data_IF_418079042303
#
_entry.id   IF_418079042303
#
_cell.length_a   1.000
_cell.length_b   1.000
_cell.length_c   1.000
_cell.angle_alpha   90.00
_cell.angle_beta   90.00
_cell.angle_gamma   90.00
#
_symmetry.space_group_name_H-M   'P 1'
#
loop_
_entity.id
_entity.type
_entity.pdbx_description
1 polymer ?
#
# COMPACT_ATOMS: atom_id res chain seq x y z
N UNK A 1 -43.41 -8.19 61.42
CA UNK A 1 -43.54 -9.25 60.35
C UNK A 1 -43.86 -8.77 58.70
N UNK A 2 -43.34 -9.34 58.11
CA UNK A 2 -42.89 -8.86 56.64
C UNK A 2 -44.07 -9.38 55.64
N UNK A 3 -44.32 -8.65 54.74
CA UNK A 3 -45.34 -9.32 53.72
C UNK A 3 -44.91 -9.86 52.56
N UNK A 4 -45.66 -10.92 51.95
CA UNK A 4 -45.15 -11.86 50.38
C UNK A 4 -45.25 -10.71 49.53
N UNK A 5 -44.36 -10.62 48.85
CA UNK A 5 -44.35 -9.83 47.92
C UNK A 5 -45.52 -10.10 46.73
N UNK A 6 -45.66 -11.06 46.53
CA UNK A 6 -46.45 -11.32 45.39
C UNK A 6 -47.94 -11.36 46.22
N UNK A 7 -48.31 -12.23 46.87
CA UNK A 7 -49.78 -12.05 47.68
C UNK A 7 -50.24 -10.78 48.40
N UNK A 8 -48.85 -10.26 48.86
CA UNK A 8 -49.25 -8.93 50.22
C UNK A 8 -49.93 -9.87 51.70
N UNK A 9 -49.70 -10.66 51.79
CA UNK A 9 -50.41 -11.09 53.04
C UNK A 9 -49.09 -11.33 54.03
N UNK A 10 -49.80 -10.95 55.44
CA UNK A 10 -48.30 -11.07 56.43
C UNK A 10 -48.36 -12.22 56.70
N UNK A 11 -47.48 -12.53 57.27
CA UNK A 11 -47.03 -13.45 58.20
C UNK A 11 -45.45 -14.48 57.33
N UNK A 12 -45.27 -15.25 57.89
CA UNK A 12 -43.61 -16.38 57.75
C UNK A 12 -43.04 -15.72 56.47
N UNK A 13 -42.03 -15.69 56.01
CA UNK A 13 -41.63 -14.99 54.90
C UNK A 13 -40.28 -15.49 54.19
N UNK A 14 -39.57 -15.85 53.37
CA UNK A 14 -38.55 -16.51 53.03
C UNK A 14 -37.95 -15.48 51.47
N UNK A 15 -36.46 -14.82 52.29
CA UNK A 15 -36.50 -13.60 50.99
C UNK A 15 -35.44 -14.54 50.03
N UNK A 16 -35.70 -14.09 48.48
CA UNK A 16 -34.89 -15.01 47.50
C UNK A 16 -33.51 -14.08 47.72
N UNK A 17 -32.24 -15.36 47.66
CA UNK A 17 -30.91 -14.75 47.74
C UNK A 17 -30.92 -14.11 46.67
N UNK A 18 -30.67 -14.13 45.89
CA UNK A 18 -30.93 -13.02 44.66
C UNK A 18 -31.73 -11.75 44.14
N UNK A 19 -33.17 -11.60 44.88
CA UNK A 19 -33.74 -10.57 44.19
C UNK A 19 -33.94 -9.89 45.46
N UNK A 20 -34.04 -10.33 46.83
CA UNK A 20 -34.23 -10.32 48.33
C UNK A 20 -35.72 -10.00 48.67
N UNK A 21 -36.56 -10.46 47.57
CA UNK A 21 -38.17 -10.33 48.15
C UNK A 21 -38.20 -11.56 49.10
N UNK A 22 -39.19 -11.09 49.78
CA UNK A 22 -39.53 -11.84 50.65
C UNK A 22 -40.98 -12.34 50.31
N UNK A 23 -41.15 -14.20 49.83
CA UNK A 23 -42.00 -14.68 49.68
C UNK A 23 -43.02 -15.99 50.62
N UNK A 24 -44.11 -15.84 50.79
CA UNK A 24 -44.94 -16.55 51.70
C UNK A 24 -44.60 -18.26 51.38
N UNK A 25 -44.82 -19.24 51.69
CA UNK A 25 -44.89 -20.39 51.61
C UNK A 25 -45.09 -21.28 49.91
N UNK A 26 -46.37 -20.14 50.29
CA UNK A 26 -47.64 -21.07 49.17
C UNK A 26 -47.20 -20.04 47.83
N UNK A 27 -46.61 -18.82 47.95
CA UNK A 27 -46.06 -18.15 46.56
C UNK A 27 -44.51 -18.78 46.31
N UNK A 28 -43.81 -19.27 47.38
CA UNK A 28 -42.10 -19.78 46.95
C UNK A 28 -41.92 -20.60 46.39
N UNK A 29 -43.43 -22.00 46.61
CA UNK A 29 -44.08 -23.49 46.33
C UNK A 29 -42.40 -24.31 47.31
N UNK A 30 -42.78 -23.84 48.36
CA UNK A 30 -41.54 -24.74 49.36
C UNK A 30 -42.37 -25.73 50.10
N UNK A 31 -41.80 -26.84 49.38
CA UNK A 31 -42.17 -27.97 50.94
C UNK A 31 -42.04 -27.67 52.60
N UNK A 32 -42.21 -28.87 52.79
CA UNK A 32 -41.89 -28.53 54.54
C UNK A 32 -40.71 -28.86 54.95
N UNK A 33 -39.70 -29.79 54.12
CA UNK A 33 -38.79 -30.56 54.39
C UNK A 33 -37.77 -28.92 54.15
N UNK A 34 -37.82 -27.89 53.27
CA UNK A 34 -37.52 -27.37 52.89
C UNK A 34 -37.17 -25.86 53.66
N UNK A 35 -38.66 -26.09 54.43
CA UNK A 35 -38.72 -24.87 55.27
C UNK A 35 -38.05 -25.16 56.84
N UNK A 36 -37.43 -26.48 57.07
CA UNK A 36 -36.89 -26.58 57.93
C UNK A 36 -35.78 -26.24 58.05
N UNK A 37 -35.54 -26.71 56.51
CA UNK A 37 -33.87 -26.51 56.27
C UNK A 37 -33.36 -24.86 56.32
N UNK A 38 -34.75 -23.51 55.99
CA UNK A 38 -34.18 -22.67 56.16
C UNK A 38 -33.89 -22.01 57.55
N UNK A 39 -34.75 -22.99 58.94
CA UNK A 39 -34.32 -22.71 60.07
C UNK A 39 -33.10 -22.82 60.64
N UNK A 40 -32.39 -23.78 59.76
CA UNK A 40 -30.77 -24.26 60.33
C UNK A 40 -29.86 -22.45 60.19
N UNK A 41 -29.48 -22.42 61.53
CA UNK A 41 -28.19 -21.23 62.28
C UNK A 41 -27.34 -21.69 60.76
N UNK A 42 -26.87 -22.35 60.30
CA UNK A 42 -25.64 -22.65 59.08
C UNK A 42 -26.40 -23.11 57.59
N UNK A 43 -27.12 -22.51 56.93
CA UNK A 43 -28.03 -22.57 55.91
C UNK A 43 -26.88 -22.35 54.68
N UNK A 44 -26.06 -23.66 54.19
CA UNK A 44 -25.94 -23.22 52.72
C UNK A 44 -26.64 -23.43 51.65
N UNK A 45 -27.77 -23.72 51.63
CA UNK A 45 -29.00 -23.65 50.59
C UNK A 45 -28.99 -22.41 50.25
N UNK A 46 -29.29 -22.09 48.60
CA UNK A 46 -29.47 -20.79 48.66
C UNK A 46 -30.97 -21.38 47.91
N UNK A 47 -31.96 -19.79 48.31
CA UNK A 47 -33.43 -19.99 48.00
C UNK A 47 -33.42 -18.80 46.50
N UNK A 48 -33.75 -19.06 45.34
CA UNK A 48 -34.13 -18.35 44.53
C UNK A 48 -35.90 -18.45 43.82
N UNK A 49 -36.50 -17.40 43.78
CA UNK A 49 -37.89 -17.38 43.57
C UNK A 49 -38.05 -17.30 42.24
N UNK A 50 -39.00 -18.50 41.44
CA UNK A 50 -38.96 -18.64 39.87
C UNK A 50 -38.74 -17.42 39.37
N UNK A 51 -38.61 -16.67 39.07
CA UNK A 51 -38.37 -15.44 38.56
C UNK A 51 -36.58 -15.29 38.31
N UNK A 52 -36.09 -15.38 39.15
CA UNK A 52 -34.63 -15.78 39.70
C UNK A 52 -34.01 -16.79 39.16
N UNK A 53 -34.40 -18.09 39.59
CA UNK A 53 -34.27 -19.37 38.74
C UNK A 53 -34.29 -19.50 37.57
N UNK A 54 -35.51 -19.02 36.75
CA UNK A 54 -35.35 -18.80 35.26
C UNK A 54 -34.44 -18.02 34.93
N UNK A 55 -34.08 -16.73 35.38
CA UNK A 55 -32.67 -15.60 34.85
C UNK A 55 -31.44 -16.43 35.01
N UNK A 56 -31.21 -17.21 35.94
CA UNK A 56 -29.76 -17.83 36.33
C UNK A 56 -29.75 -19.14 35.57
N UNK A 57 -30.74 -19.67 34.63
CA UNK A 57 -30.60 -20.56 34.13
C UNK A 57 -29.92 -19.89 32.11
N UNK A 58 -30.58 -19.04 32.32
CA UNK A 58 -30.09 -18.28 30.86
C UNK A 58 -29.06 -17.26 31.16
N UNK A 59 -28.00 -16.94 32.31
CA UNK A 59 -26.57 -16.36 31.85
C UNK A 59 -25.55 -17.45 31.53
N UNK A 60 -25.52 -18.89 31.63
CA UNK A 60 -24.49 -19.26 31.05
C UNK A 60 -24.57 -18.88 28.68
N UNK A 61 -26.13 -19.02 28.40
CA UNK A 61 -25.95 -18.95 27.28
C UNK A 61 -25.91 -17.31 26.55
N UNK A 62 -25.85 -16.03 27.68
CA UNK A 62 -25.96 -14.87 27.46
C UNK A 62 -24.38 -14.78 27.60
N UNK A 63 -23.73 -15.46 28.57
CA UNK A 63 -22.06 -15.10 28.59
C UNK A 63 -21.73 -15.65 27.03
N UNK A 64 -22.23 -17.09 26.66
CA UNK A 64 -21.60 -17.76 25.70
C UNK A 64 -22.04 -16.55 24.43
N UNK A 65 -23.04 -16.24 24.51
CA UNK A 65 -23.27 -15.04 22.95
C UNK A 65 -22.72 -14.18 23.44
N UNK A 66 -22.41 -13.66 24.24
CA UNK A 66 -21.06 -12.11 24.39
C UNK A 66 -20.30 -12.36 23.52
N UNK A 67 -19.36 -13.97 24.51
CA UNK A 67 -17.84 -14.39 24.16
C UNK A 67 -17.96 -14.30 22.22
N UNK A 68 -19.02 -15.21 21.73
CA UNK A 68 -19.29 -15.55 20.41
C UNK A 68 -18.99 -13.54 19.29
N UNK A 69 -19.65 -12.88 20.27
CA UNK A 69 -19.89 -11.49 19.77
C UNK A 69 -17.88 -11.18 19.71
N UNK A 70 -17.80 -10.80 21.12
CA UNK A 70 -16.31 -10.49 21.15
C UNK A 70 -15.11 -11.48 19.95
N UNK A 71 -15.35 -12.25 19.85
CA UNK A 71 -14.61 -13.47 18.80
C UNK A 71 -15.01 -12.66 17.40
N UNK A 72 -15.88 -12.51 17.21
CA UNK A 72 -16.66 -11.66 15.40
C UNK A 72 -16.13 -10.31 15.28
N UNK A 73 -15.79 -9.47 16.38
CA UNK A 73 -16.05 -7.92 16.22
C UNK A 73 -14.16 -8.10 16.49
N UNK A 74 -13.62 -9.54 16.87
CA UNK A 74 -11.68 -9.07 17.05
C UNK A 74 -11.51 -9.85 15.81
N UNK A 75 -12.13 -10.69 14.80
CA UNK A 75 -11.94 -11.27 13.70
C UNK A 75 -12.07 -9.85 13.07
N UNK A 76 -13.53 -9.52 12.84
CA UNK A 76 -13.36 -8.55 12.10
C UNK A 76 -12.65 -7.05 11.88
N UNK A 77 -11.96 -6.97 12.81
CA UNK A 77 -10.94 -5.91 13.56
C UNK A 77 -9.79 -6.67 12.69
N UNK A 78 -8.96 -7.40 12.95
CA UNK A 78 -8.22 -8.08 12.45
C UNK A 78 -8.10 -8.38 11.04
N UNK A 79 -9.08 -8.45 10.35
CA UNK A 79 -9.41 -8.87 9.35
C UNK A 79 -9.54 -6.86 8.36
N UNK A 80 -9.97 -6.20 8.76
CA UNK A 80 -10.33 -4.73 8.26
C UNK A 80 -8.71 -3.74 8.78
N UNK A 81 -7.59 -4.33 9.93
CA UNK A 81 -6.24 -3.75 9.82
C UNK A 81 -5.59 -4.75 8.95
N UNK A 82 -6.05 -5.93 8.65
CA UNK A 82 -4.98 -6.79 7.47
C UNK A 82 -5.12 -5.96 6.17
N UNK A 83 -7.07 -5.25 5.70
CA UNK A 83 -7.07 -4.97 4.45
C UNK A 83 -6.87 -3.53 4.69
N UNK A 84 -6.34 -2.55 5.49
CA UNK A 84 -5.91 -1.29 5.61
C UNK A 84 -4.29 -1.49 5.42
N UNK A 85 -3.58 -2.47 6.17
CA UNK A 85 -1.93 -2.62 6.24
C UNK A 85 -1.68 -2.89 4.51
N UNK A 86 -2.17 -3.36 3.55
CA UNK A 86 -2.53 -3.13 2.38
C UNK A 86 -3.12 -2.20 1.59
N UNK A 87 -2.36 -1.23 1.31
CA UNK A 87 -2.78 0.04 0.93
C UNK A 87 -3.32 -0.05 -0.39
N UNK A 88 -4.86 0.44 -0.23
CA UNK A 88 -6.03 0.18 -1.35
C UNK A 88 -5.50 1.81 -1.51
N UNK A 89 -5.05 1.69 -2.66
CA UNK A 89 -5.07 2.74 -3.75
C UNK A 89 -6.55 2.92 -4.07
N UNK A 90 -7.38 4.00 -3.75
CA UNK A 90 -8.64 3.86 -4.09
C UNK A 90 -8.89 3.61 -5.78
N UNK A 91 -9.50 2.86 -5.99
CA UNK A 91 -9.84 3.19 -7.99
C UNK A 91 -9.69 3.88 -8.69
N UNK A 92 -10.29 5.36 -7.75
CA UNK A 92 -9.69 6.68 -8.33
C UNK A 92 -8.61 6.49 -7.86
N UNK A 93 -7.63 6.82 -7.17
CA UNK A 93 -6.08 6.83 -7.38
C UNK A 93 -5.70 6.03 -8.62
N UNK A 94 -5.98 5.13 -8.46
CA UNK A 94 -5.07 4.02 -9.84
C UNK A 94 -5.75 5.26 -11.39
N UNK A 95 -7.33 5.22 -11.42
CA UNK A 95 -7.92 5.98 -12.25
C UNK A 95 -6.76 7.49 -12.37
N UNK A 96 -6.30 7.95 -12.09
CA UNK A 96 -5.85 9.41 -12.06
C UNK A 96 -4.42 9.26 -12.00
N UNK A 97 -3.77 8.24 -11.44
CA UNK A 97 -2.36 7.83 -12.20
C UNK A 97 -2.14 7.50 -13.51
N UNK A 98 -2.93 6.75 -14.07
CA UNK A 98 -3.58 6.07 -15.58
C UNK A 98 -3.39 7.23 -15.79
N UNK A 99 -4.48 8.32 -15.82
CA UNK A 99 -4.48 9.26 -16.59
C UNK A 99 -3.33 10.50 -16.64
N UNK A 100 -2.70 10.37 -15.69
CA UNK A 100 -1.32 11.87 -15.29
C UNK A 100 -0.41 10.71 -16.19
N UNK A 101 -0.21 9.55 -16.15
CA UNK A 101 0.60 8.84 -17.07
C UNK A 101 0.16 8.84 -18.41
N UNK A 102 -0.74 9.12 -18.92
CA UNK A 102 -1.35 9.41 -20.37
C UNK A 102 -0.56 10.91 -20.65
N UNK A 103 -0.97 11.73 -20.06
CA UNK A 103 -0.77 12.78 -20.10
C UNK A 103 0.76 13.05 -20.36
N UNK A 104 0.95 12.51 -19.44
CA UNK A 104 3.20 12.80 -19.34
C UNK A 104 3.99 11.97 -20.47
N UNK A 105 2.85 11.05 -20.83
CA UNK A 105 3.60 10.22 -21.89
C UNK A 105 4.34 11.36 -23.36
N UNK A 106 3.88 12.02 -23.38
CA UNK A 106 4.37 13.29 -24.50
C UNK A 106 5.11 14.12 -24.31
N UNK A 107 5.35 13.89 -22.86
CA UNK A 107 6.69 15.12 -22.61
C UNK A 107 8.26 14.11 -21.90
N UNK A 108 8.77 15.23 -22.38
CA UNK A 108 10.03 14.90 -21.98
C UNK A 108 10.70 15.87 -21.34
N UNK A 109 11.46 15.32 -19.95
CA UNK A 109 12.30 16.27 -19.36
C UNK A 109 13.81 16.31 -19.80
N UNK A 110 13.92 17.63 -20.10
CA UNK A 110 15.76 17.79 -20.44
C UNK A 110 16.45 18.21 -19.28
N UNK A 111 17.34 18.11 -18.60
CA UNK A 111 18.45 18.34 -17.78
C UNK A 111 19.87 18.97 -18.25
N UNK A 112 19.90 20.16 -17.56
CA UNK A 112 21.44 20.88 -17.97
C UNK A 112 21.23 21.65 -19.01
N UNK A 113 20.53 22.39 -19.64
CA UNK A 113 20.43 22.70 -20.76
C UNK A 113 20.48 24.21 -20.20
N UNK A 114 21.79 24.70 -20.76
CA UNK A 114 22.18 26.20 -20.20
C UNK A 114 20.71 27.46 -20.54
N UNK A 115 20.25 28.28 -19.51
CA UNK A 115 19.41 28.89 -19.64
C UNK A 115 19.68 30.35 -20.34
N UNK A 116 19.40 30.99 -21.35
CA UNK A 116 19.14 31.91 -22.19
C UNK A 116 18.58 33.86 -20.70
N UNK A 117 19.61 34.14 -20.20
CA UNK A 117 19.08 35.51 -19.66
C UNK A 117 18.40 36.56 -20.91
N UNK A 118 17.66 37.09 -21.25
CA UNK A 118 16.71 38.14 -21.48
C UNK A 118 15.39 38.52 -20.70
N UNK A 119 14.95 39.81 -20.48
CA UNK A 119 13.73 40.34 -20.01
C UNK A 119 13.12 39.67 -20.77
N UNK A 120 12.64 40.08 -21.88
CA UNK A 120 11.73 39.31 -23.17
C UNK A 120 11.15 37.64 -23.05
N UNK A 121 9.86 37.48 -22.87
CA UNK A 121 9.71 36.04 -22.52
C UNK A 121 9.73 35.74 -23.71
N UNK A 122 9.40 35.70 -25.31
CA UNK A 122 9.62 35.28 -26.22
C UNK A 122 10.89 35.03 -27.21
N UNK A 123 11.49 36.09 -26.46
CA UNK A 123 13.44 35.45 -26.60
C UNK A 123 14.06 34.47 -26.02
N UNK A 124 13.77 34.38 -24.95
CA UNK A 124 14.06 32.98 -24.02
C UNK A 124 13.16 31.50 -24.51
N UNK A 125 12.11 31.75 -24.66
CA UNK A 125 11.41 30.73 -25.56
C UNK A 125 11.77 30.25 -26.80
N UNK A 126 11.90 31.42 -28.05
CA UNK A 126 12.27 30.65 -28.65
C UNK A 126 14.30 30.36 -28.63
N UNK A 127 15.25 30.94 -28.01
CA UNK A 127 16.32 30.28 -28.17
C UNK A 127 16.24 28.81 -27.38
N UNK A 128 15.22 28.74 -26.25
CA UNK A 128 15.27 27.20 -25.94
C UNK A 128 15.02 26.18 -26.59
N UNK A 129 13.59 26.87 -27.42
CA UNK A 129 13.77 25.84 -28.80
C UNK A 129 14.66 25.69 -29.63
N UNK A 130 15.20 26.99 -29.75
CA UNK A 130 16.34 26.41 -31.00
C UNK A 130 17.97 25.63 -31.13
N UNK A 131 17.93 25.82 -29.18
CA UNK A 131 19.03 25.36 -28.76
C UNK A 131 18.23 23.49 -28.43
N UNK A 132 16.85 23.30 -28.39
CA UNK A 132 16.56 21.73 -28.15
C UNK A 132 16.89 21.19 -29.85
N UNK A 133 16.02 22.39 -30.72
CA UNK A 133 16.07 21.61 -32.04
C UNK A 133 17.31 21.23 -32.75
N UNK A 134 18.51 21.83 -32.47
CA UNK A 134 20.18 21.63 -32.76
C UNK A 134 20.44 20.41 -31.64
N UNK A 135 19.77 20.21 -30.59
CA UNK A 135 20.10 18.79 -30.27
C UNK A 135 19.77 17.43 -30.76
N UNK A 136 18.56 17.80 -31.01
CA UNK A 136 17.63 16.97 -31.73
C UNK A 136 18.21 16.73 -33.46
N UNK A 137 18.78 17.77 -33.86
CA UNK A 137 19.30 17.28 -35.21
C UNK A 137 20.69 17.05 -35.38
N UNK A 138 21.09 16.89 -34.00
CA UNK A 138 22.46 16.08 -33.74
C UNK A 138 22.46 14.58 -33.15
N UNK A 139 21.23 14.63 -32.74
CA UNK A 139 20.65 12.95 -32.99
C UNK A 139 20.40 12.03 -33.68
N UNK A 140 20.29 13.05 -35.06
CA UNK A 140 19.85 12.72 -36.03
C UNK A 140 18.25 12.04 -36.17
N UNK A 141 17.34 12.40 -35.25
CA UNK A 141 15.97 13.34 -35.57
C UNK A 141 15.16 13.92 -36.12
N UNK A 142 14.13 13.56 -36.42
CA UNK A 142 12.65 14.55 -37.53
C UNK A 142 12.59 15.99 -36.54
N UNK A 143 12.75 16.98 -36.88
CA UNK A 143 12.68 18.43 -36.35
C UNK A 143 10.85 18.00 -35.95
N UNK A 144 10.67 17.83 -34.52
CA UNK A 144 8.94 17.74 -34.31
C UNK A 144 8.83 19.45 -33.72
N UNK A 145 7.44 19.51 -33.90
CA UNK A 145 6.89 20.77 -33.45
C UNK A 145 6.64 20.48 -32.12
N UNK A 146 7.26 21.34 -31.01
CA UNK A 146 6.87 21.00 -29.47
C UNK A 146 6.80 22.27 -28.56
N UNK A 147 5.67 22.30 -27.62
CA UNK A 147 6.01 23.66 -26.21
C UNK A 147 7.28 23.14 -25.50
N UNK A 148 8.02 24.16 -24.92
CA UNK A 148 8.57 24.26 -23.95
C UNK A 148 8.55 25.37 -22.89
N UNK A 149 8.84 24.68 -21.69
CA UNK A 149 8.40 25.68 -20.60
C UNK A 149 9.46 24.97 -19.47
N UNK A 150 10.23 25.83 -18.59
CA UNK A 150 11.19 25.69 -17.82
C UNK A 150 10.53 25.00 -16.24
N UNK A 151 11.29 24.17 -15.87
CA UNK A 151 10.35 23.70 -14.71
C UNK A 151 11.33 24.67 -13.31
N UNK A 152 10.10 25.18 -12.28
CA UNK A 152 10.65 25.76 -11.23
C UNK A 152 11.20 27.41 -10.88
N UNK A 153 11.77 27.87 -9.55
CA UNK A 153 11.84 29.36 -10.25
C UNK A 153 13.19 29.38 -10.14
N UNK A 154 13.52 30.75 -11.00
CA UNK A 154 14.83 31.16 -11.06
C UNK A 154 15.45 31.44 -9.86
N UNK A 155 16.81 30.94 -9.64
CA UNK A 155 17.33 31.14 -8.56
C UNK A 155 19.32 31.47 -9.29
N UNK A 156 19.39 32.67 -8.63
CA UNK A 156 20.55 33.65 -9.38
C UNK A 156 21.58 31.89 -8.82
N UNK A 157 22.62 32.19 -9.39
CA UNK A 157 24.07 31.00 -9.40
C UNK A 157 23.82 29.91 -9.50
N UNK A 158 22.54 29.23 -9.66
CA UNK A 158 22.09 27.87 -9.78
C UNK A 158 22.40 26.93 -10.80
N UNK A 159 22.11 25.52 -10.50
CA UNK A 159 22.22 24.71 -11.60
C UNK A 159 20.77 25.15 -12.54
N UNK A 160 21.14 24.66 -14.16
CA UNK A 160 20.17 25.55 -15.06
C UNK A 160 18.58 24.67 -14.52
N UNK A 161 17.67 25.18 -14.80
CA UNK A 161 16.28 24.56 -14.56
C UNK A 161 15.93 23.78 -15.51
N UNK A 162 15.38 22.74 -14.63
CA UNK A 162 15.09 21.30 -16.05
C UNK A 162 13.93 22.25 -17.37
N UNK A 163 14.32 22.03 -18.43
CA UNK A 163 13.30 22.05 -19.51
C UNK A 163 12.24 21.15 -19.79
N UNK A 164 10.81 21.10 -19.38
CA UNK A 164 9.83 20.63 -19.92
C UNK A 164 9.65 21.01 -21.39
N UNK A 165 9.86 19.72 -22.80
CA UNK A 165 9.41 19.17 -23.60
C UNK A 165 8.01 18.92 -23.77
N UNK A 166 6.79 19.50 -24.53
CA UNK A 166 5.72 18.72 -24.80
C UNK A 166 5.31 18.60 -26.01
N UNK A 167 5.14 17.90 -26.73
CA UNK A 167 5.52 17.08 -28.46
C UNK A 167 3.71 16.53 -28.19
N UNK A 168 3.32 16.63 -29.33
CA UNK A 168 1.82 16.28 -30.26
C UNK A 168 1.77 14.96 -29.43
N UNK A 169 2.56 13.73 -29.96
CA UNK A 169 2.15 12.62 -29.55
C UNK A 169 2.72 12.15 -29.19
N UNK A 170 2.89 10.93 -28.03
CA UNK A 170 3.55 10.21 -27.05
C UNK A 170 4.60 9.83 -28.02
N UNK A 171 4.36 9.01 -29.22
CA UNK A 171 5.33 8.56 -30.33
C UNK A 171 6.97 9.46 -30.29
N UNK A 172 6.09 10.39 -30.67
CA UNK A 172 7.56 11.48 -30.82
C UNK A 172 8.43 11.86 -29.52
N UNK A 173 7.65 11.50 -28.09
CA UNK A 173 8.28 11.75 -27.36
C UNK A 173 9.32 10.54 -27.40
N UNK A 174 8.92 9.03 -27.43
CA UNK A 174 9.47 7.94 -27.16
C UNK A 174 10.21 8.17 -28.19
N UNK A 175 10.64 8.51 -29.38
CA UNK A 175 11.63 8.37 -30.32
C UNK A 175 12.78 9.00 -30.00
N UNK A 176 12.54 10.44 -29.47
CA UNK A 176 13.76 10.89 -28.35
C UNK A 176 14.08 10.33 -27.41
N UNK A 177 13.48 9.61 -26.54
CA UNK A 177 13.74 8.84 -25.50
C UNK A 177 14.06 7.85 -25.47
N UNK A 178 14.18 6.99 -26.80
CA UNK A 178 15.20 6.29 -27.52
C UNK A 178 16.51 6.14 -27.15
N UNK A 179 16.88 7.19 -28.25
CA UNK A 179 17.98 7.53 -28.52
C UNK A 179 18.56 8.40 -27.46
N UNK A 180 18.42 9.35 -26.53
CA UNK A 180 19.03 9.88 -25.59
C UNK A 180 20.24 9.81 -24.72
N UNK A 181 20.58 8.27 -25.45
CA UNK A 181 22.66 8.08 -24.64
C UNK A 181 23.03 8.98 -26.43
N UNK A 182 22.14 9.56 -27.50
CA UNK A 182 23.51 10.17 -28.43
C UNK A 182 23.23 11.65 -28.31
N UNK A 183 22.53 12.04 -27.17
CA UNK A 183 22.85 13.42 -26.80
C UNK A 183 23.82 13.79 -26.84
N UNK A 184 24.15 15.02 -26.74
CA UNK A 184 25.36 15.39 -25.80
C UNK A 184 25.54 15.09 -24.55
N UNK A 185 27.10 14.84 -23.87
CA UNK A 185 27.24 14.39 -22.85
C UNK A 185 26.46 15.16 -21.31
N UNK A 186 26.92 16.20 -21.51
CA UNK A 186 26.40 16.92 -20.96
C UNK A 186 24.72 17.53 -20.43
N UNK A 187 23.96 16.96 -21.59
CA UNK A 187 22.37 17.23 -21.41
C UNK A 187 21.89 15.54 -21.00
N UNK A 188 21.05 16.06 -20.33
CA UNK A 188 20.49 14.23 -19.52
C UNK A 188 18.66 14.54 -20.79
N UNK A 189 18.40 13.38 -21.28
CA UNK A 189 17.18 13.75 -21.81
C UNK A 189 16.68 12.66 -20.63
N UNK A 190 14.63 12.64 -19.54
CA UNK A 190 14.32 11.62 -18.84
C UNK A 190 12.82 11.97 -19.18
N UNK A 191 12.42 10.88 -18.81
CA UNK A 191 10.64 10.38 -19.47
C UNK A 191 10.14 11.81 -17.82
N UNK A 192 9.13 12.04 -18.14
CA UNK A 192 8.10 13.52 -17.28
C UNK A 192 7.36 12.09 -16.50
N UNK A 193 8.29 11.34 -15.18
CA UNK A 193 7.46 10.79 -14.16
C UNK A 193 6.62 11.44 -13.50
N UNK A 194 5.59 10.72 -13.15
CA UNK A 194 4.24 11.07 -11.76
C UNK A 194 5.49 10.58 -10.50
N UNK A 195 5.20 11.35 -9.09
CA UNK A 195 5.39 11.47 -8.36
C UNK A 195 5.68 9.60 -7.67
N UNK A 196 4.32 8.96 -7.61
CA UNK A 196 4.66 7.36 -7.76
C UNK A 196 5.16 6.67 -8.37
N UNK A 197 5.48 7.11 -9.66
CA UNK A 197 6.77 6.45 -10.39
C UNK A 197 8.33 6.74 -9.67
N UNK A 198 8.30 7.98 -9.31
CA UNK A 198 9.79 8.22 -9.10
C UNK A 198 9.81 7.77 -7.73
N UNK A 199 8.80 7.60 -6.32
CA UNK A 199 9.23 6.86 -5.50
C UNK A 199 9.51 5.49 -5.60
N UNK A 200 8.82 5.51 -6.54
CA UNK A 200 9.13 3.47 -6.65
C UNK A 200 10.25 3.13 -6.97
N UNK A 201 11.02 4.20 -8.04
CA UNK A 201 12.12 4.27 -8.67
C UNK A 201 13.16 4.42 -7.63
N UNK A 202 12.82 5.49 -6.50
CA UNK A 202 13.62 5.70 -5.68
C UNK A 202 13.90 4.86 -4.23
N UNK A 203 12.86 4.01 -3.77
CA UNK A 203 12.98 2.72 -3.40
C UNK A 203 13.82 1.58 -3.98
N UNK A 204 13.96 1.54 -5.16
CA UNK A 204 14.39 0.16 -6.17
C UNK A 204 15.97 0.77 -5.85
N UNK A 205 16.22 2.01 -6.03
CA UNK A 205 17.39 2.54 -6.33
C UNK A 205 18.21 2.26 -4.62
N UNK A 206 17.58 2.45 -3.69
CA UNK A 206 17.97 2.44 -2.28
C UNK A 206 18.36 1.36 -2.34
N UNK A 207 17.01 0.23 -2.66
CA UNK A 207 17.25 -1.43 -1.82
C UNK A 207 18.74 -1.91 -3.06
N UNK A 208 18.90 -1.77 -4.43
CA UNK A 208 20.19 -1.71 -5.22
C UNK A 208 21.07 -1.58 -4.23
N UNK A 209 21.54 -0.16 -3.75
CA UNK A 209 22.03 0.29 -2.72
C UNK A 209 22.65 -0.27 -1.47
N UNK A 210 21.74 -0.49 -0.85
CA UNK A 210 21.97 -1.52 0.13
C UNK A 210 22.42 -2.82 0.00
N UNK A 211 22.16 -3.49 -1.07
CA UNK A 211 22.55 -5.14 -1.89
C UNK A 211 23.92 -4.74 -2.48
N UNK A 212 23.87 -3.59 -2.66
CA UNK A 212 25.76 -3.43 -3.31
C UNK A 212 26.61 -3.15 -1.89
N UNK A 213 25.94 -2.96 -1.22
CA UNK A 213 26.70 -2.07 0.38
C UNK A 213 26.82 -3.99 1.08
N UNK A 214 26.06 -4.71 1.09
CA UNK A 214 26.29 -6.05 1.13
C UNK A 214 27.07 -7.03 0.57
N UNK A 215 27.89 -6.46 -0.33
CA UNK A 215 28.64 -7.32 -0.93
C UNK A 215 27.89 -8.37 -2.18
N UNK A 216 26.44 -8.14 -2.60
CA UNK A 216 26.13 -8.35 -3.59
C UNK A 216 26.91 -8.08 -4.84
N UNK A 217 27.31 -8.19 -6.39
CA UNK A 217 27.61 -7.93 -7.45
C UNK A 217 26.99 -7.48 -8.65
N UNK A 218 27.37 -7.52 -9.52
CA UNK A 218 26.54 -7.62 -10.73
C UNK A 218 25.37 -7.20 -10.97
N UNK A 219 24.83 -6.68 -10.06
CA UNK A 219 23.15 -5.96 -10.08
C UNK A 219 23.25 -4.73 -10.86
N UNK A 220 21.95 -4.47 -11.50
CA UNK A 220 20.97 -3.44 -12.50
C UNK A 220 19.55 -3.36 -12.21
N UNK A 221 19.22 -2.14 -12.09
CA UNK A 221 17.87 -1.83 -12.26
C UNK A 221 17.41 -2.10 -13.78
N UNK A 222 16.39 -3.04 -14.22
CA UNK A 222 16.18 -2.90 -15.54
C UNK A 222 14.29 -2.59 -15.51
N UNK A 223 13.54 -2.42 -16.68
CA UNK A 223 12.73 -2.03 -16.48
C UNK A 223 11.78 -3.32 -17.34
N UNK A 224 10.81 -3.95 -16.75
CA UNK A 224 10.31 -5.42 -16.40
C UNK A 224 8.32 -5.01 -16.99
N UNK A 225 8.27 -5.17 -17.72
CA UNK A 225 6.71 -4.37 -18.03
C UNK A 225 6.00 -3.38 -17.25
N UNK A 226 7.04 -2.32 -17.91
CA UNK A 226 6.84 -0.92 -17.05
C UNK A 226 7.28 -0.60 -16.00
N UNK A 227 8.20 -1.81 -15.04
CA UNK A 227 7.72 -1.66 -13.43
C UNK A 227 9.66 -1.55 -13.75
N UNK A 228 10.30 -0.76 -12.40
CA UNK A 228 11.95 -1.60 -12.36
C UNK A 228 11.84 -2.05 -11.27
N UNK A 229 12.84 -2.87 -11.82
CA UNK A 229 13.19 -4.40 -10.98
C UNK A 229 14.75 -4.26 -10.76
N UNK A 230 15.34 -5.20 -9.97
CA UNK A 230 16.72 -4.99 -9.83
C UNK A 230 16.78 -6.80 -10.27
N UNK A 231 17.86 -6.85 -10.99
CA UNK A 231 17.98 -8.03 -11.35
C UNK A 231 19.49 -8.31 -11.31
N UNK A 232 19.85 -9.65 -11.74
CA UNK A 232 21.42 -9.73 -11.64
C UNK A 232 21.77 -10.10 -13.12
N UNK A 233 23.04 -9.17 -13.71
CA UNK A 233 23.68 -9.22 -14.45
C UNK A 233 24.25 -10.86 -14.71
N UNK A 234 23.91 -11.62 -15.51
CA UNK A 234 24.50 -12.41 -15.85
C UNK A 234 25.54 -12.62 -16.99
N UNK A 235 27.17 -13.55 -16.27
CA UNK A 235 28.10 -13.17 -17.30
C UNK A 235 28.17 -13.92 -18.47
N UNK A 236 27.60 -12.90 -18.93
CA UNK A 236 27.73 -13.41 -20.89
C UNK A 236 28.58 -13.73 -21.43
N UNK A 237 29.99 -13.79 -20.63
CA UNK A 237 30.88 -13.68 -21.16
C UNK A 237 31.72 -15.06 -21.25
N UNK A 238 30.52 -16.54 -20.67
CA UNK A 238 31.11 -17.65 -20.51
C UNK A 238 30.28 -18.47 -21.56
N UNK A 239 29.36 -17.90 -21.93
CA UNK A 239 28.43 -18.67 -23.17
C UNK A 239 29.02 -18.94 -24.46
N UNK A 240 30.21 -17.76 -24.78
CA UNK A 240 30.90 -17.33 -25.94
C UNK A 240 31.77 -18.32 -26.09
N UNK A 241 32.76 -18.65 -25.22
CA UNK A 241 33.71 -19.72 -25.05
C UNK A 241 33.62 -21.25 -25.14
N UNK A 242 31.85 -21.85 -24.44
CA UNK A 242 31.80 -23.08 -24.70
C UNK A 242 31.63 -23.16 -26.63
N UNK A 243 30.71 -22.45 -27.16
CA UNK A 243 30.12 -22.52 -28.30
C UNK A 243 31.28 -22.41 -29.10
N UNK A 244 32.76 -22.32 -29.20
CA UNK A 244 33.69 -21.95 -29.78
C UNK A 244 34.51 -23.20 -29.45
N UNK A 245 34.79 -23.53 -28.80
CA UNK A 245 35.49 -25.15 -28.08
C UNK A 245 34.22 -25.94 -28.98
N UNK A 246 33.29 -26.31 -29.28
CA UNK A 246 32.66 -27.50 -29.57
C UNK A 246 32.65 -27.09 -31.04
N UNK A 247 32.52 -25.82 -31.87
CA UNK A 247 32.84 -25.88 -33.26
C UNK A 247 34.39 -26.17 -33.80
N UNK A 248 35.54 -25.65 -32.89
CA UNK A 248 36.62 -26.45 -33.31
C UNK A 248 36.63 -27.94 -33.63
N UNK A 249 36.22 -28.38 -32.44
CA UNK A 249 36.35 -29.83 -32.34
C UNK A 249 35.41 -30.68 -33.73
N UNK A 250 34.77 -30.35 -34.23
CA UNK A 250 33.91 -30.57 -35.31
C UNK A 250 34.92 -30.71 -36.44
N UNK A 251 35.76 -29.79 -37.07
CA UNK A 251 36.33 -29.67 -38.13
C UNK A 251 37.80 -30.52 -38.33
N UNK A 252 37.84 -30.76 -37.21
CA UNK A 252 39.17 -32.18 -37.39
C UNK A 252 38.84 -33.50 -37.21
N UNK A 253 37.22 -33.79 -37.92
CA UNK A 253 37.28 -35.21 -37.82
C UNK A 253 37.13 -35.83 -39.22
N UNK A 254 36.98 -35.44 -40.48
CA UNK A 254 36.34 -35.75 -41.55
C UNK A 254 38.43 -36.08 -42.38
N UNK A 255 38.97 -37.44 -42.11
CA UNK A 255 40.00 -37.71 -43.00
C UNK A 255 39.20 -38.05 -44.31
N UNK A 256 39.96 -36.87 -45.44
CA UNK A 256 40.33 -37.70 -47.23
C UNK A 256 39.24 -38.36 -47.63
#
# INVERSE_FOLDING_TARGET
MSSCYHCKKTGKTFNCDACKQSLCKECAELTETEIRAFELKNRRMRFYCKKCDGAITLIPQLVALVNSLQTQINELKSNIKANTSNKITSEEEIFAEINDRLHRSKNVIVYNLSEFQSDDLNTRINKDKESVSNILNSMNLPLYEFKSIRLGTAKQNSKPRPLKLIFKNANEAMEVLKDRRKAPNDIKLNYDQTILQREKYKMVRQELQTRLSNGEQNLAIRYIRGEPKIISKSNKKIAIKITRCFIGALKDAVPV
#
